data_IF_795023740968
#
_entry.id   IF_795023740968
#
_cell.length_a   1.000
_cell.length_b   1.000
_cell.length_c   1.000
_cell.angle_alpha   90.00
_cell.angle_beta   90.00
_cell.angle_gamma   90.00
#
_symmetry.space_group_name_H-M   'P 1'
#
loop_
_entity.id
_entity.type
_entity.pdbx_description
1 polymer ?
#
# COMPACT_ATOMS: atom_id res chain seq x y z
N UNK A 1 3.82 6.22 13.11
CA UNK A 1 3.73 7.36 12.68
C UNK A 1 2.80 6.97 11.92
N UNK A 2 1.51 7.60 12.00
CA UNK A 2 0.19 7.13 10.61
C UNK A 2 0.27 8.44 9.62
N UNK A 3 0.35 7.58 8.37
CA UNK A 3 0.52 9.03 7.44
C UNK A 3 -0.54 8.86 5.96
N UNK A 4 -1.28 9.25 5.65
CA UNK A 4 -2.75 8.63 4.28
C UNK A 4 -1.90 9.23 3.16
N UNK A 5 -2.39 8.12 2.52
CA UNK A 5 -1.57 8.19 1.28
C UNK A 5 -2.71 7.43 -0.18
N UNK A 6 -2.61 7.33 -1.37
CA UNK A 6 -3.04 7.36 -2.33
C UNK A 6 -2.40 6.57 -3.28
N UNK A 7 -3.05 4.88 -3.58
CA UNK A 7 -2.36 4.39 -4.14
C UNK A 7 -3.39 3.76 -5.60
N UNK A 8 -3.27 3.86 -7.22
CA UNK A 8 -4.19 3.16 -7.90
C UNK A 8 -3.66 1.60 -7.57
N UNK A 9 -5.53 0.80 -7.54
CA UNK A 9 -5.48 -0.33 -7.36
C UNK A 9 -4.72 -1.10 -8.99
N UNK A 10 -3.94 -2.06 -8.63
CA UNK A 10 -3.59 -2.56 -9.80
C UNK A 10 -5.01 -4.18 -10.60
N UNK A 11 -5.93 -4.06 -9.76
CA UNK A 11 -6.89 -4.74 -9.94
C UNK A 11 -7.82 -4.01 -10.72
N UNK A 12 -8.66 -2.89 -10.27
CA UNK A 12 -9.74 -2.34 -10.76
C UNK A 12 -9.36 -0.71 -11.41
N UNK A 13 -8.10 -0.56 -10.99
CA UNK A 13 -7.35 0.90 -11.77
C UNK A 13 -7.87 1.69 -10.56
N UNK A 14 -8.87 1.80 -9.85
CA UNK A 14 -9.53 3.10 -9.22
C UNK A 14 -8.39 3.53 -7.77
N UNK A 15 -8.26 4.78 -7.42
CA UNK A 15 -7.38 5.43 -6.45
C UNK A 15 -7.98 5.39 -5.10
N UNK A 16 -7.38 4.76 -4.47
CA UNK A 16 -7.41 4.08 -3.22
C UNK A 16 -6.89 5.01 -1.99
N UNK A 17 -7.60 5.23 -0.78
CA UNK A 17 -6.76 5.74 0.45
C UNK A 17 -6.54 4.47 1.15
N UNK A 18 -5.39 4.59 1.67
CA UNK A 18 -4.82 4.03 2.59
C UNK A 18 -3.86 4.38 3.73
N UNK A 19 -3.92 3.87 4.88
CA UNK A 19 -3.14 4.69 5.98
C UNK A 19 -1.87 3.68 6.03
N UNK A 20 -0.31 4.16 6.24
CA UNK A 20 0.81 3.75 6.56
C UNK A 20 1.47 3.81 7.81
N UNK A 21 2.15 2.72 8.36
CA UNK A 21 2.74 3.29 9.33
C UNK A 21 4.18 3.47 8.73
N UNK A 22 4.77 4.56 9.15
CA UNK A 22 6.29 4.52 9.20
C UNK A 22 6.97 4.49 10.14
N UNK A 23 6.59 3.87 11.66
CA UNK A 23 6.79 3.57 12.76
C UNK A 23 7.37 2.19 12.76
N UNK A 24 7.00 1.38 12.28
CA UNK A 24 7.36 0.05 11.80
C UNK A 24 8.19 -0.27 11.02
N UNK A 25 8.52 0.87 10.52
CA UNK A 25 10.10 0.47 9.38
C UNK A 25 9.51 0.27 7.77
N UNK A 26 10.33 -0.95 7.38
CA UNK A 26 10.12 -1.43 6.03
C UNK A 26 9.05 -2.38 6.54
N UNK A 27 8.26 -2.77 5.61
CA UNK A 27 7.27 -3.28 5.94
C UNK A 27 5.90 -3.79 4.51
N UNK A 28 6.14 -5.25 4.34
CA UNK A 28 4.96 -5.56 3.31
C UNK A 28 3.58 -6.16 3.80
N UNK A 29 2.69 -6.05 3.72
CA UNK A 29 1.36 -6.16 4.00
C UNK A 29 0.14 -6.10 2.45
N UNK A 30 -0.81 -7.01 3.15
CA UNK A 30 -1.62 -7.06 2.34
C UNK A 30 -3.19 -6.24 2.85
N UNK A 31 -3.67 -5.20 1.86
CA UNK A 31 -4.93 -4.50 2.21
C UNK A 31 -5.67 -4.59 0.94
N UNK A 32 -6.91 -4.96 1.66
CA UNK A 32 -8.28 -5.24 0.13
C UNK A 32 -8.45 -4.04 -0.34
N UNK A 33 -8.73 -3.52 -1.56
CA UNK A 33 -8.92 -2.63 -2.26
C UNK A 33 -10.36 -2.27 -2.19
N UNK A 34 -11.01 -1.15 -1.31
CA UNK A 34 -12.20 -0.93 -0.82
C UNK A 34 -13.30 -0.50 -1.87
N UNK A 35 -12.55 -0.58 -2.97
CA UNK A 35 -13.67 -0.43 -4.46
C UNK A 35 -14.42 -1.87 -5.16
N UNK A 36 -12.79 -2.87 -5.10
CA UNK A 36 -13.23 -4.28 -5.69
C UNK A 36 -12.84 -5.50 -4.99
N UNK A 37 -12.34 -5.04 -3.47
CA UNK A 37 -12.42 -6.23 -2.42
C UNK A 37 -11.45 -6.98 -2.99
N UNK A 38 -10.29 -6.79 -3.57
CA UNK A 38 -8.86 -7.43 -4.25
C UNK A 38 -8.03 -7.32 -3.26
N UNK A 39 -7.67 -8.51 -2.99
CA UNK A 39 -6.28 -8.34 -2.11
C UNK A 39 -4.87 -7.44 -2.76
N UNK A 40 -4.74 -6.43 -2.47
CA UNK A 40 -3.10 -5.52 -2.77
C UNK A 40 -2.22 -5.76 -1.68
N UNK A 41 -1.05 -5.98 -2.48
CA UNK A 41 0.40 -6.09 -1.79
C UNK A 41 0.95 -4.94 -1.81
N UNK A 42 1.01 -4.30 -0.58
CA UNK A 42 1.68 -2.77 -0.02
C UNK A 42 3.04 -3.03 0.10
N UNK A 43 3.98 -2.74 -0.68
CA UNK A 43 5.18 -2.56 0.15
C UNK A 43 5.43 -1.22 0.58
N UNK A 44 6.02 -1.11 1.60
CA UNK A 44 6.38 0.84 2.29
C UNK A 44 7.77 0.23 3.25
N UNK A 45 8.74 1.14 1.71
CA UNK A 45 10.06 1.59 2.69
C UNK A 45 9.95 2.65 3.13
N UNK A 46 10.90 2.86 4.10
CA UNK A 46 11.14 3.95 4.98
C UNK A 46 12.77 3.96 5.42
N UNK A 47 13.09 5.64 4.91
CA UNK A 47 14.48 5.66 4.90
C UNK A 47 14.34 7.50 5.41
N UNK A 48 15.22 7.27 6.32
CA UNK A 48 14.84 8.57 7.53
C UNK A 48 13.35 8.90 7.44
N UNK A 49 13.55 10.16 6.81
CA UNK A 49 12.63 11.30 6.50
C UNK A 49 11.35 11.03 5.33
N UNK A 50 12.07 9.94 4.39
CA UNK A 50 11.70 9.72 3.08
C UNK A 50 10.99 8.55 3.19
N UNK A 51 9.72 8.25 2.54
CA UNK A 51 9.13 7.08 2.69
C UNK A 51 8.50 6.66 1.20
N UNK A 52 8.45 5.56 0.67
CA UNK A 52 7.68 5.15 -0.64
C UNK A 52 7.41 3.44 -0.65
N UNK A 53 5.99 3.79 -1.08
CA UNK A 53 4.48 2.68 -1.14
C UNK A 53 4.59 2.57 -2.48
N UNK A 54 4.81 1.04 -2.87
CA UNK A 54 4.33 0.28 -4.07
C UNK A 54 3.49 -0.64 -3.55
N UNK A 55 2.77 -0.66 -4.82
CA UNK A 55 1.50 -1.69 -4.64
C UNK A 55 1.64 -2.85 -5.89
N UNK A 56 0.87 -3.60 -5.20
CA UNK A 56 1.48 -5.23 -6.80
C UNK A 56 0.08 -5.69 -6.07
N UNK A 57 -0.22 -6.88 -7.25
CA UNK A 57 -1.38 -8.00 -6.96
C UNK A 57 -0.94 -8.89 -5.77
N UNK A 58 -1.22 -9.52 -5.39
CA UNK A 58 -1.40 -10.73 -4.40
C UNK A 58 -0.61 -12.08 -5.44
N UNK A 59 -1.60 -11.90 -6.53
CA UNK A 59 -1.47 -13.34 -7.56
C UNK A 59 0.04 -13.32 -8.53
N UNK A 60 0.70 -12.21 -7.98
CA UNK A 60 2.18 -12.27 -8.96
C UNK A 60 3.24 -12.58 -7.44
N UNK A 61 3.13 -12.93 -6.94
CA UNK A 61 4.02 -13.37 -5.50
C UNK A 61 4.05 -15.18 -5.82
#
# INVERSE_FOLDING_TARGET
MLETDFYDCPYCGERVETTVDLSAGDQVYTEDCQVCCQPVVCILQVHGDEWMLEVRREDDA
#
